data_IF_226121296863
#
_entry.id   IF_226121296863
#
_cell.length_a   1.000
_cell.length_b   1.000
_cell.length_c   1.000
_cell.angle_alpha   90.00
_cell.angle_beta   90.00
_cell.angle_gamma   90.00
#
_symmetry.space_group_name_H-M   'P 1'
#
loop_
_entity.id
_entity.type
_entity.pdbx_description
1 polymer ?
#
# COMPACT_ATOMS: atom_id res chain seq x y z
N UNK A 1 -19.08 15.25 -25.55
CA UNK A 1 -18.78 14.50 -24.34
C UNK A 1 -20.13 15.08 -23.49
N UNK A 2 -21.73 14.19 -23.07
CA UNK A 2 -22.77 14.64 -22.59
C UNK A 2 -22.20 15.32 -21.43
N UNK A 3 -23.36 16.31 -20.98
CA UNK A 3 -22.85 16.93 -20.02
C UNK A 3 -23.31 16.39 -18.75
N UNK A 4 -24.19 15.60 -18.85
CA UNK A 4 -24.32 14.38 -16.98
C UNK A 4 -22.42 13.53 -17.43
N UNK A 5 -21.94 13.49 -18.29
CA UNK A 5 -20.53 12.30 -18.03
C UNK A 5 -19.98 13.15 -17.16
N UNK A 6 -19.79 14.65 -18.10
CA UNK A 6 -18.91 15.68 -17.22
C UNK A 6 -19.00 16.02 -15.75
N UNK A 7 -20.46 16.48 -15.42
CA UNK A 7 -20.95 16.30 -14.20
C UNK A 7 -20.59 14.99 -13.01
N UNK A 8 -20.21 13.30 -13.72
CA UNK A 8 -19.65 12.51 -13.02
C UNK A 8 -18.74 12.55 -12.41
N UNK A 9 -17.93 13.19 -13.85
CA UNK A 9 -16.05 12.77 -13.31
C UNK A 9 -15.89 14.21 -12.05
N UNK A 10 -16.31 15.48 -12.77
CA UNK A 10 -16.33 16.24 -11.70
C UNK A 10 -17.00 15.97 -10.35
N UNK A 11 -17.65 14.90 -9.87
CA UNK A 11 -17.99 14.17 -8.63
C UNK A 11 -16.95 13.15 -8.01
N UNK A 12 -16.34 13.07 -9.34
CA UNK A 12 -15.29 11.78 -8.70
C UNK A 12 -13.72 12.79 -8.88
N UNK A 13 -13.97 13.47 -9.02
CA UNK A 13 -12.91 14.79 -8.31
C UNK A 13 -12.96 15.37 -7.31
N UNK A 14 -14.03 15.73 -7.26
CA UNK A 14 -14.40 16.33 -6.01
C UNK A 14 -13.99 15.64 -4.33
N UNK A 15 -14.91 14.00 -4.63
CA UNK A 15 -14.30 13.21 -4.04
C UNK A 15 -13.22 13.10 -3.73
N UNK A 16 -12.24 12.62 -4.79
CA UNK A 16 -10.69 11.96 -4.65
C UNK A 16 -10.07 13.52 -3.71
N UNK A 17 -10.26 14.57 -4.19
CA UNK A 17 -10.24 15.49 -3.22
C UNK A 17 -10.18 15.76 -2.18
N UNK A 18 -11.72 15.99 -1.42
CA UNK A 18 -12.20 16.01 -0.44
C UNK A 18 -11.65 14.79 0.22
N UNK A 19 -11.39 13.60 0.18
CA UNK A 19 -11.12 11.95 0.32
C UNK A 19 -9.44 12.55 0.81
N UNK A 20 -8.38 13.01 0.14
CA UNK A 20 -6.86 13.69 0.35
C UNK A 20 -6.83 14.52 1.10
N UNK A 21 -7.44 15.74 1.24
CA UNK A 21 -7.76 16.72 2.15
C UNK A 21 -8.07 16.41 3.55
N UNK A 22 -8.97 15.58 3.88
CA UNK A 22 -9.96 15.34 5.14
C UNK A 22 -8.55 14.21 5.70
N UNK A 23 -8.00 13.11 4.82
CA UNK A 23 -7.09 11.94 5.55
C UNK A 23 -5.65 12.98 5.24
N UNK A 24 -5.29 14.19 4.88
CA UNK A 24 -4.07 14.51 5.34
C UNK A 24 -4.35 15.66 6.26
N UNK A 25 -4.98 16.91 6.30
CA UNK A 25 -5.47 17.22 7.66
C UNK A 25 -5.63 16.31 8.93
N UNK A 26 -6.58 15.75 9.17
CA UNK A 26 -7.21 15.12 10.36
C UNK A 26 -6.11 14.42 10.83
N UNK A 27 -4.98 13.59 10.80
CA UNK A 27 -3.94 12.93 11.17
C UNK A 27 -3.09 14.18 11.32
N UNK A 28 -2.66 14.86 10.56
CA UNK A 28 -1.53 16.15 10.78
C UNK A 28 -1.97 17.11 12.02
N UNK A 29 -3.36 17.12 12.37
CA UNK A 29 -3.70 18.06 13.63
C UNK A 29 -4.14 17.25 14.42
N UNK A 30 -4.05 16.23 14.43
CA UNK A 30 -4.62 15.21 15.63
C UNK A 30 -2.95 14.62 16.65
N UNK A 31 -2.37 14.32 15.46
CA UNK A 31 -0.74 13.31 16.10
C UNK A 31 -0.09 13.95 16.40
N UNK A 32 0.72 13.61 17.59
CA UNK A 32 2.01 14.67 17.99
C UNK A 32 3.53 14.19 16.87
N UNK A 33 3.33 13.20 16.29
CA UNK A 33 4.70 12.63 16.03
C UNK A 33 4.00 11.74 14.54
N UNK A 34 4.72 11.30 13.52
CA UNK A 34 4.54 10.44 12.20
C UNK A 34 4.44 8.71 13.15
N UNK A 35 3.46 8.01 11.97
CA UNK A 35 3.32 6.64 12.71
C UNK A 35 4.85 6.24 12.38
N UNK A 36 4.68 4.61 12.79
CA UNK A 36 6.49 3.97 13.15
C UNK A 36 6.40 3.42 11.53
N UNK A 37 5.47 3.24 10.34
CA UNK A 37 6.35 2.37 9.51
C UNK A 37 6.65 3.93 8.46
N UNK A 38 6.32 5.00 8.55
CA UNK A 38 6.50 6.21 8.13
C UNK A 38 7.96 6.68 8.40
N UNK A 39 8.48 6.46 9.70
CA UNK A 39 9.33 6.95 10.58
C UNK A 39 10.75 6.42 9.92
N UNK A 40 9.93 4.91 9.90
CA UNK A 40 11.39 4.05 9.27
C UNK A 40 11.67 3.83 8.12
N UNK A 41 10.55 4.42 6.94
CA UNK A 41 10.94 4.55 5.80
C UNK A 41 12.18 6.08 5.49
N UNK A 42 11.78 6.96 6.52
CA UNK A 42 12.50 8.23 6.87
C UNK A 42 13.71 7.91 7.09
N UNK A 43 13.78 6.65 7.82
CA UNK A 43 15.38 6.57 8.90
C UNK A 43 16.14 5.96 7.52
N UNK A 44 15.23 5.14 6.30
CA UNK A 44 15.88 4.67 5.33
C UNK A 44 16.27 5.73 4.29
N UNK A 45 15.19 6.48 4.18
CA UNK A 45 15.36 7.15 3.14
C UNK A 45 16.52 8.12 3.52
N UNK A 46 17.02 8.63 4.69
CA UNK A 46 18.18 9.09 5.19
C UNK A 46 19.88 8.55 4.42
N UNK A 47 19.88 7.29 4.19
CA UNK A 47 20.84 6.44 3.72
C UNK A 47 20.66 5.18 2.61
N UNK A 48 19.88 6.11 1.05
CA UNK A 48 19.70 5.80 0.38
C UNK A 48 19.84 4.07 -0.56
N UNK A 49 19.41 3.35 -0.45
CA UNK A 49 19.98 1.98 -0.94
C UNK A 49 19.20 0.96 -1.66
N UNK A 50 19.31 0.37 -2.35
CA UNK A 50 18.44 -0.62 -2.99
C UNK A 50 17.49 -1.89 -2.39
N UNK A 51 18.29 -1.26 -1.00
CA UNK A 51 16.96 -2.51 -0.66
C UNK A 51 17.51 -2.10 1.25
N UNK A 52 16.64 -2.33 2.35
CA UNK A 52 16.75 -2.34 3.60
C UNK A 52 16.43 -3.55 3.96
N UNK A 53 17.08 -4.04 5.70
CA UNK A 53 16.74 -5.19 6.63
C UNK A 53 15.07 -5.70 6.73
N UNK A 54 13.95 -4.90 6.46
CA UNK A 54 12.68 -5.17 6.63
C UNK A 54 12.27 -5.21 4.70
N UNK A 55 12.45 -4.29 4.22
CA UNK A 55 11.66 -4.02 3.55
C UNK A 55 12.64 -3.29 2.12
N UNK A 56 11.95 -4.03 0.51
CA UNK A 56 12.36 -2.79 -0.86
C UNK A 56 12.39 -1.73 -0.63
N UNK A 57 13.16 -1.08 -1.61
CA UNK A 57 13.68 0.21 -1.47
C UNK A 57 12.45 1.50 -1.56
N UNK A 58 11.16 1.53 -2.26
CA UNK A 58 10.67 1.90 -2.94
C UNK A 58 10.11 2.57 -1.80
N UNK A 59 9.69 2.87 -1.15
CA UNK A 59 8.81 3.38 0.46
C UNK A 59 9.97 4.51 1.07
N UNK A 60 10.99 3.90 0.78
CA UNK A 60 12.49 5.00 1.50
C UNK A 60 12.69 6.07 0.71
N UNK A 61 12.94 5.68 -0.77
CA UNK A 61 12.91 6.59 -1.91
C UNK A 61 11.99 7.66 -2.39
N UNK A 62 9.93 7.30 -1.98
CA UNK A 62 9.27 8.22 -2.35
C UNK A 62 9.17 9.38 -0.83
N UNK A 63 9.67 9.13 0.51
CA UNK A 63 9.58 9.46 1.26
C UNK A 63 10.74 10.36 1.81
N UNK A 64 12.08 10.25 0.92
CA UNK A 64 13.32 11.19 0.64
C UNK A 64 12.81 11.90 -0.23
N UNK A 65 12.42 11.92 -1.05
CA UNK A 65 12.06 12.36 -2.06
C UNK A 65 11.18 13.99 -1.54
N UNK A 66 10.23 13.18 -0.97
CA UNK A 66 8.94 14.24 -0.10
C UNK A 66 9.60 14.92 0.93
N UNK A 67 10.55 14.48 1.91
CA UNK A 67 11.60 15.07 2.74
C UNK A 67 12.53 16.25 1.92
N UNK A 68 12.89 15.91 1.09
CA UNK A 68 14.02 17.04 -0.28
C UNK A 68 13.37 18.25 -0.55
N UNK A 69 11.97 18.15 -0.51
CA UNK A 69 10.75 19.18 -1.03
C UNK A 69 10.38 19.81 0.34
N UNK A 70 10.18 19.06 0.98
CA UNK A 70 9.36 19.80 2.46
C UNK A 70 10.04 19.88 3.68
N UNK A 71 11.20 19.01 3.51
CA UNK A 71 11.65 19.53 5.46
C UNK A 71 10.47 18.03 6.64
N UNK A 72 11.20 18.30 7.22
CA UNK A 72 10.39 17.36 8.43
C UNK A 72 9.48 18.09 8.91
N UNK A 73 8.13 18.12 7.80
CA UNK A 73 6.56 18.80 7.58
C UNK A 73 6.03 17.32 7.90
N UNK A 74 5.48 16.94 9.13
CA UNK A 74 4.59 15.69 9.45
C UNK A 74 3.58 16.27 8.28
N UNK A 75 2.46 17.03 7.76
CA UNK A 75 1.30 16.83 7.12
C UNK A 75 2.18 16.27 5.79
N UNK A 76 3.67 16.94 5.41
CA UNK A 76 3.59 16.27 4.02
C UNK A 76 3.66 14.58 3.51
N UNK A 77 3.70 13.89 4.82
CA UNK A 77 4.16 12.32 4.77
C UNK A 77 2.76 11.83 4.75
N UNK A 78 1.75 12.95 5.75
CA UNK A 78 0.09 12.44 5.34
C UNK A 78 -0.12 12.84 4.14
N UNK A 79 -0.09 13.83 3.16
CA UNK A 79 -0.16 14.09 1.70
C UNK A 79 0.35 12.91 0.76
N UNK A 80 1.58 12.66 0.91
CA UNK A 80 2.27 11.52 0.28
C UNK A 80 1.47 10.69 0.23
N UNK A 81 1.12 9.96 1.37
CA UNK A 81 0.34 9.19 1.67
C UNK A 81 -1.49 9.28 0.78
N UNK A 82 -1.95 9.88 1.16
CA UNK A 82 -3.01 10.09 0.31
C UNK A 82 -2.74 10.40 -1.12
N UNK A 83 -2.27 11.37 -1.63
CA UNK A 83 -1.54 11.29 -3.36
C UNK A 83 -1.66 9.47 -3.48
N UNK A 84 -1.04 8.62 -2.85
CA UNK A 84 -0.80 7.19 -3.30
C UNK A 84 -2.59 6.85 -3.39
N UNK A 85 -3.15 7.15 -2.39
CA UNK A 85 -4.62 6.67 -2.49
C UNK A 85 -5.50 6.84 -3.63
N UNK A 86 -5.16 8.24 -3.64
CA UNK A 86 -6.05 9.35 -4.87
C UNK A 86 -5.75 8.61 -6.18
N UNK A 87 -4.00 8.27 -6.02
CA UNK A 87 -3.78 7.69 -8.09
C UNK A 87 -4.24 6.48 -8.18
N UNK A 88 -4.31 5.79 -7.20
CA UNK A 88 -5.38 4.39 -6.90
C UNK A 88 -6.53 4.40 -7.79
N UNK A 89 -6.87 5.22 -6.77
CA UNK A 89 -8.74 5.48 -6.86
C UNK A 89 -9.37 6.22 -8.30
N UNK A 90 -8.17 6.73 -8.83
CA UNK A 90 -8.41 7.23 -10.86
C UNK A 90 -8.22 6.21 -11.35
N UNK A 91 -6.86 5.46 -11.21
CA UNK A 91 -7.02 4.07 -12.07
C UNK A 91 -8.10 2.81 -11.70
N UNK A 92 -8.55 2.85 -10.77
CA UNK A 92 -9.73 2.07 -10.71
C UNK A 92 -10.81 2.85 -11.21
N UNK A 93 -10.85 3.86 -10.58
CA UNK A 93 -12.22 4.40 -11.31
C UNK A 93 -12.30 4.56 -13.06
N UNK A 94 -10.80 4.64 -14.12
CA UNK A 94 -10.57 4.61 -14.99
C UNK A 94 -10.85 2.87 -15.80
N UNK A 95 -10.40 1.99 -14.81
CA UNK A 95 -11.10 0.82 -15.05
C UNK A 95 -12.20 0.06 -15.10
N UNK A 96 -13.32 0.93 -13.95
CA UNK A 96 -14.08 0.79 -13.82
C UNK A 96 -14.89 1.21 -15.17
N UNK A 97 -15.04 2.03 -15.65
CA UNK A 97 -15.41 2.34 -16.71
C UNK A 97 -14.69 1.95 -18.05
N UNK A 98 -14.00 1.08 -18.01
CA UNK A 98 -13.42 0.03 -19.63
C UNK A 98 -14.55 -0.80 -19.05
N UNK A 99 -14.61 -1.75 -18.03
CA UNK A 99 -15.47 -2.97 -17.62
C UNK A 99 -17.05 -2.32 -17.48
N UNK A 100 -17.90 -1.39 -17.02
CA UNK A 100 -18.87 -0.93 -16.56
C UNK A 100 -19.51 -0.73 -17.85
N UNK A 101 -18.78 0.29 -18.49
CA UNK A 101 -19.21 1.23 -19.74
C UNK A 101 -20.54 1.92 -19.36
N UNK A 102 -20.01 2.36 -18.00
CA UNK A 102 -21.18 3.50 -17.42
C UNK A 102 -20.73 4.44 -16.16
N UNK A 103 -20.53 5.24 -16.44
CA UNK A 103 -19.94 6.48 -15.12
C UNK A 103 -20.50 6.81 -13.73
N UNK A 104 -21.89 6.12 -13.20
CA UNK A 104 -22.70 5.76 -12.39
C UNK A 104 -21.71 5.18 -11.60
N UNK A 105 -22.10 3.65 -12.21
CA UNK A 105 -21.51 2.69 -11.68
C UNK A 105 -20.25 2.27 -11.56
N UNK A 106 -19.66 3.27 -12.38
CA UNK A 106 -17.83 3.63 -12.05
C UNK A 106 -18.02 4.46 -10.93
N UNK A 107 -18.38 5.54 -10.60
CA UNK A 107 -18.21 6.32 -9.09
C UNK A 107 -18.94 5.13 -7.99
N UNK A 108 -19.69 4.57 -8.32
CA UNK A 108 -20.30 3.91 -7.03
C UNK A 108 -19.35 3.12 -6.66
N UNK A 109 -18.61 2.11 -7.87
CA UNK A 109 -17.59 1.20 -7.46
C UNK A 109 -16.28 1.46 -6.94
N UNK A 110 -15.85 2.90 -6.85
CA UNK A 110 -14.70 3.92 -6.11
C UNK A 110 -15.18 3.67 -4.76
N UNK A 111 -16.59 5.21 -4.84
CA UNK A 111 -17.14 5.19 -3.72
C UNK A 111 -17.15 4.26 -2.28
N UNK A 112 -17.65 3.09 -2.87
CA UNK A 112 -17.36 1.68 -1.94
C UNK A 112 -16.11 1.53 -1.12
N UNK A 113 -15.39 2.01 -2.04
CA UNK A 113 -13.96 1.41 -1.18
C UNK A 113 -13.72 2.14 0.13
N UNK A 114 -14.35 3.55 -0.06
CA UNK A 114 -14.11 4.12 1.61
C UNK A 114 -15.01 3.48 2.99
N UNK A 115 -15.53 2.22 2.36
CA UNK A 115 -16.19 1.55 3.56
C UNK A 115 -15.15 0.59 3.91
N UNK A 116 -14.27 0.72 2.81
CA UNK A 116 -13.02 -0.72 3.46
C UNK A 116 -11.87 0.13 4.42
N UNK A 117 -11.65 -0.07 5.98
CA UNK A 117 -10.39 -0.14 6.67
C UNK A 117 -9.52 0.73 6.42
N UNK A 118 -9.11 -0.36 4.91
CA UNK A 118 -7.48 0.00 4.36
C UNK A 118 -7.35 1.35 3.49
N UNK A 119 -8.63 1.81 3.34
CA UNK A 119 -8.31 3.37 2.47
C UNK A 119 -9.00 4.64 3.34
N UNK A 120 -9.42 4.32 4.60
CA UNK A 120 -9.46 4.97 5.49
C UNK A 120 -8.58 4.83 6.48
N UNK A 121 -8.77 4.56 7.57
CA UNK A 121 -7.99 4.35 9.10
C UNK A 121 -6.40 4.10 8.98
N UNK A 122 -6.35 3.56 7.77
CA UNK A 122 -4.97 2.79 7.86
C UNK A 122 -4.19 3.49 7.01
N UNK A 123 -4.71 4.25 5.91
CA UNK A 123 -4.56 5.28 4.63
C UNK A 123 -3.55 6.43 4.81
N UNK A 124 -3.75 6.93 6.22
CA UNK A 124 -2.54 8.37 7.03
C UNK A 124 -1.34 7.75 6.50
N UNK A 125 -1.32 6.44 7.34
CA UNK A 125 0.39 6.29 7.62
C UNK A 125 0.74 5.60 5.90
N UNK A 126 2.23 6.68 5.48
CA UNK A 126 2.87 6.32 4.64
C UNK A 126 3.60 5.16 4.98
N UNK A 127 3.43 3.80 4.25
CA UNK A 127 3.65 2.65 4.31
C UNK A 127 4.13 1.74 3.39
N UNK A 128 4.79 0.34 3.40
CA UNK A 128 5.04 -0.38 1.93
C UNK A 128 3.32 -0.86 1.55
N UNK A 129 2.45 -0.86 2.57
CA UNK A 129 0.93 -1.38 1.66
C UNK A 129 0.69 -0.14 0.97
N UNK A 130 0.60 1.01 1.77
CA UNK A 130 0.24 2.17 0.70
C UNK A 130 0.78 2.75 -0.50
N UNK A 131 2.20 2.54 -0.36
CA UNK A 131 3.31 2.89 -1.31
C UNK A 131 2.80 1.56 -2.75
N UNK A 132 2.55 0.37 -2.45
CA UNK A 132 2.48 -0.35 -3.72
C UNK A 132 0.98 -0.07 -4.44
N UNK A 133 0.00 1.08 -3.57
CA UNK A 133 -1.79 0.89 -4.15
C UNK A 133 -1.55 1.53 -5.67
N UNK A 134 -0.56 3.06 -6.11
CA UNK A 134 -1.03 3.24 -7.45
C UNK A 134 -0.72 2.18 -8.25
N UNK A 135 0.74 1.51 -8.13
CA UNK A 135 1.33 0.86 -8.79
C UNK A 135 0.70 -0.48 -9.06
N UNK A 136 -0.51 -1.32 -8.20
CA UNK A 136 -1.09 -2.09 -8.34
C UNK A 136 -2.18 -1.73 -9.16
N UNK A 137 -2.83 -0.59 -8.87
CA UNK A 137 -3.99 -0.24 -9.98
C UNK A 137 -3.55 0.08 -11.36
N UNK A 138 -2.21 0.46 -11.63
CA UNK A 138 -1.66 0.63 -13.29
C UNK A 138 -1.41 -0.63 -13.53
N UNK A 139 -0.75 -1.25 -12.41
CA UNK A 139 -0.60 -2.64 -13.42
C UNK A 139 -2.07 -3.34 -13.96
N UNK A 140 -2.68 -3.50 -13.24
CA UNK A 140 -4.82 -3.96 -13.76
C UNK A 140 -4.67 -3.29 -14.63
N UNK A 141 -5.09 -1.99 -14.82
CA UNK A 141 -5.59 -1.25 -16.04
C UNK A 141 -4.36 -0.95 -17.22
N UNK A 142 -3.10 -1.87 -17.15
CA UNK A 142 -2.56 -1.98 -18.50
C UNK A 142 -2.62 -2.91 -18.97
N UNK A 143 -2.88 -3.99 -17.62
CA UNK A 143 -3.12 -5.73 -18.30
C UNK A 143 -4.45 -5.46 -18.82
N UNK A 144 -5.46 -5.00 -18.29
CA UNK A 144 -6.60 -5.21 -18.99
C UNK A 144 -6.42 -4.18 -20.45
N UNK A 145 -5.71 -3.64 -20.66
CA UNK A 145 -5.94 -3.23 -21.87
C UNK A 145 -5.11 -4.11 -22.84
N UNK A 146 -3.90 -4.86 -22.58
CA UNK A 146 -3.50 -5.78 -23.34
C UNK A 146 -4.20 -7.13 -23.60
N UNK A 147 -5.24 -7.41 -22.47
CA UNK A 147 -6.29 -8.14 -22.52
C UNK A 147 -7.51 -8.03 -23.37
N UNK A 148 -7.28 -6.90 -23.73
CA UNK A 148 -9.13 -6.52 -24.51
C UNK A 148 -8.68 -6.49 -25.71
N UNK A 149 -7.15 -6.16 -26.19
CA UNK A 149 -6.61 -5.45 -27.29
C UNK A 149 -6.55 -6.84 -28.09
N UNK A 150 -7.05 -6.50 -29.22
CA UNK A 150 -6.47 -7.85 -30.58
C UNK A 150 -5.14 -7.44 -30.95
N UNK A 151 -4.59 -6.48 -31.57
CA UNK A 151 -2.83 -6.16 -31.17
C UNK A 151 -2.33 -5.80 -29.57
N UNK A 152 -1.50 -6.32 -29.33
CA UNK A 152 -0.55 -6.09 -28.24
C UNK A 152 -0.03 -4.78 -28.48
N UNK A 153 -0.14 -3.75 -27.48
CA UNK A 153 0.71 -2.25 -27.74
C UNK A 153 2.02 -2.48 -26.94
N UNK A 154 2.87 -2.08 -27.91
CA UNK A 154 4.06 -2.04 -26.73
C UNK A 154 4.17 -1.31 -25.43
N UNK A 155 3.73 -0.50 -25.21
CA UNK A 155 3.60 0.64 -24.76
C UNK A 155 2.78 0.19 -23.86
N UNK A 156 2.01 -0.86 -23.47
CA UNK A 156 0.98 -0.95 -22.56
C UNK A 156 1.94 -2.53 -21.67
N UNK A 157 2.79 -3.03 -22.54
CA UNK A 157 3.32 -3.86 -21.91
C UNK A 157 4.62 -3.31 -21.13
N UNK A 158 5.41 -2.42 -21.48
CA UNK A 158 6.34 -1.15 -20.80
C UNK A 158 5.67 -0.85 -19.74
N UNK A 159 4.34 0.00 -19.68
CA UNK A 159 4.04 0.32 -18.49
C UNK A 159 3.62 -1.09 -17.63
N UNK A 160 3.59 -1.62 -17.71
CA UNK A 160 2.93 -3.27 -16.99
C UNK A 160 4.34 -3.77 -16.37
N UNK A 161 5.71 -3.16 -17.34
CA UNK A 161 7.11 -4.22 -16.51
C UNK A 161 7.32 -2.76 -15.46
N UNK A 162 7.52 -1.81 -15.45
CA UNK A 162 7.45 -0.57 -15.03
C UNK A 162 6.98 -0.52 -13.96
N UNK A 163 5.53 -0.58 -13.92
CA UNK A 163 4.89 -0.58 -12.72
C UNK A 163 5.03 -1.77 -11.85
N UNK A 164 4.74 -2.64 -12.45
CA UNK A 164 4.93 -4.02 -12.06
C UNK A 164 6.51 -4.06 -10.85
N UNK A 165 7.80 -4.03 -11.45
CA UNK A 165 8.67 -3.63 -10.79
C UNK A 165 9.20 -2.82 -9.76
N UNK A 166 8.36 -0.94 -10.10
CA UNK A 166 7.93 -0.85 -8.66
C UNK A 166 6.91 -0.60 -7.64
N UNK A 167 6.07 -1.69 -7.83
CA UNK A 167 5.32 -2.04 -7.12
C UNK A 167 6.23 -3.30 -6.06
N UNK A 168 6.59 -4.05 -7.00
CA UNK A 168 7.28 -5.02 -6.33
C UNK A 168 8.24 -4.93 -5.43
N UNK A 169 9.05 -3.87 -5.99
CA UNK A 169 10.22 -3.17 -4.41
C UNK A 169 9.40 -2.27 -4.00
N UNK A 170 8.13 -1.64 -4.08
CA UNK A 170 7.49 -1.67 -2.92
C UNK A 170 7.36 -2.47 -2.14
N UNK A 171 6.93 -3.73 -1.94
CA UNK A 171 6.84 -4.76 -1.26
C UNK A 171 6.42 -6.48 -2.12
N UNK A 172 7.42 -6.95 -1.98
CA UNK A 172 7.09 -8.04 -2.67
C UNK A 172 5.89 -9.19 -2.20
N UNK A 173 5.06 -9.04 -1.60
CA UNK A 173 3.28 -9.22 -2.07
C UNK A 173 2.63 -9.04 -2.48
N UNK A 174 3.34 -8.21 -3.94
CA UNK A 174 2.80 -7.55 -4.78
C UNK A 174 3.16 -8.14 -5.87
N UNK A 175 3.91 -10.06 -5.93
CA UNK A 175 3.83 -10.71 -6.75
C UNK A 175 2.77 -11.64 -6.69
N UNK A 176 1.96 -11.87 -5.80
CA UNK A 176 0.44 -11.98 -5.80
C UNK A 176 -0.21 -11.66 -6.62
N UNK A 177 -0.67 -10.40 -7.32
CA UNK A 177 -0.65 -9.89 -8.31
C UNK A 177 -0.22 -10.46 -9.73
N UNK A 178 1.02 -10.50 -9.77
CA UNK A 178 1.87 -10.56 -11.07
C UNK A 178 1.38 -11.81 -11.61
N UNK A 179 1.81 -13.21 -10.69
CA UNK A 179 1.52 -14.62 -10.39
C UNK A 179 0.06 -14.45 -11.19
N UNK A 180 -0.76 -14.27 -10.72
CA UNK A 180 -2.53 -14.00 -10.76
C UNK A 180 -2.38 -13.91 -12.54
N UNK A 181 -2.51 -12.69 -12.87
CA UNK A 181 -2.08 -11.88 -13.98
C UNK A 181 -1.44 -13.57 -15.20
N UNK A 182 -0.32 -14.07 -14.71
CA UNK A 182 0.74 -14.82 -15.99
C UNK A 182 -0.33 -15.96 -15.71
N UNK A 183 -0.74 -16.74 -14.55
CA UNK A 183 -1.55 -17.66 -14.39
C UNK A 183 -3.08 -17.55 -15.66
N UNK A 184 -3.94 -16.17 -15.56
CA UNK A 184 -4.71 -15.81 -16.26
C UNK A 184 -4.15 -15.69 -17.63
N UNK A 185 -3.10 -15.59 -18.18
CA UNK A 185 -2.41 -15.32 -19.73
C UNK A 185 -2.11 -16.76 -20.10
N UNK A 186 -2.02 -17.71 -19.06
CA UNK A 186 -1.15 -18.81 -19.35
C UNK A 186 -2.61 -19.83 -19.78
N UNK A 187 -3.50 -19.51 -18.76
CA UNK A 187 -4.71 -20.25 -18.80
C UNK A 187 -5.75 -19.60 -20.05
N UNK A 188 -5.23 -18.54 -20.91
CA UNK A 188 -6.53 -18.59 -22.22
C UNK A 188 -5.12 -18.20 -22.88
N UNK A 189 -3.92 -18.89 -23.80
CA UNK A 189 -2.97 -18.96 -24.11
C UNK A 189 -3.33 -20.42 -24.70
N UNK A 190 -3.07 -21.20 -23.15
CA UNK A 190 -2.49 -22.59 -23.71
C UNK A 190 -3.99 -23.59 -23.75
N UNK A 191 -4.83 -23.11 -22.84
CA UNK A 191 -6.09 -23.46 -22.60
C UNK A 191 -7.07 -23.37 -23.55
N UNK A 192 -7.57 -21.87 -22.94
CA UNK A 192 -8.58 -21.61 -23.89
C UNK A 192 -8.34 -20.90 -25.50
N UNK A 193 -7.08 -20.60 -25.93
CA UNK A 193 -6.50 -20.51 -26.65
C UNK A 193 -7.43 -19.08 -27.64
N UNK A 194 -7.65 -18.38 -26.44
CA UNK A 194 -8.75 -17.10 -26.94
C UNK A 194 -7.45 -16.02 -26.96
N UNK A 195 -6.36 -16.41 -26.84
CA UNK A 195 -4.97 -15.11 -27.05
C UNK A 195 -3.99 -15.92 -27.61
N UNK A 196 -3.16 -15.38 -28.44
CA UNK A 196 -2.23 -15.94 -29.72
C UNK A 196 -0.80 -15.06 -28.41
N UNK A 197 0.11 -16.50 -28.22
CA UNK A 197 1.25 -15.60 -27.57
C UNK A 197 2.09 -14.46 -28.48
N UNK A 198 2.67 -13.05 -27.76
CA UNK A 198 3.04 -12.22 -28.22
C UNK A 198 4.70 -12.01 -27.52
N UNK A 199 5.42 -11.77 -28.63
CA UNK A 199 7.05 -11.52 -28.15
C UNK A 199 6.94 -10.53 -27.46
N UNK A 200 5.86 -9.54 -27.22
CA UNK A 200 6.20 -8.47 -26.46
C UNK A 200 5.92 -8.90 -24.97
N UNK A 201 5.18 -10.06 -24.38
CA UNK A 201 5.20 -10.26 -22.94
C UNK A 201 6.77 -10.23 -22.64
N UNK A 202 7.78 -11.26 -23.36
CA UNK A 202 8.65 -11.65 -23.04
C UNK A 202 9.54 -9.90 -22.88
N UNK A 203 9.54 -9.29 -23.75
CA UNK A 203 9.86 -7.70 -23.15
C UNK A 203 9.56 -7.35 -22.00
N UNK A 204 8.21 -7.38 -21.60
CA UNK A 204 7.72 -7.02 -20.26
C UNK A 204 8.33 -7.53 -19.57
N UNK A 205 8.75 -8.84 -19.37
CA UNK A 205 9.76 -10.02 -18.29
C UNK A 205 10.82 -9.15 -18.44
N UNK A 206 11.61 -9.14 -19.30
CA UNK A 206 13.11 -8.42 -19.34
C UNK A 206 13.07 -7.43 -18.69
N UNK A 207 12.09 -6.36 -19.15
CA UNK A 207 12.26 -4.82 -18.68
C UNK A 207 12.02 -4.82 -17.22
N UNK A 208 10.96 -5.87 -16.67
CA UNK A 208 10.64 -6.12 -15.19
C UNK A 208 12.29 -6.96 -14.42
N UNK A 209 12.77 -7.62 -15.38
CA UNK A 209 13.93 -8.36 -14.03
C UNK A 209 15.07 -7.10 -14.62
N UNK A 210 15.53 -6.74 -15.58
CA UNK A 210 16.36 -5.24 -15.67
C UNK A 210 16.24 -4.27 -14.77
N UNK A 211 15.05 -3.98 -14.25
CA UNK A 211 14.63 -2.62 -13.42
C UNK A 211 14.66 -3.85 -11.79
N UNK A 212 14.95 -4.91 -11.81
CA UNK A 212 14.93 -5.45 -10.28
C UNK A 212 16.65 -5.66 -10.04
N UNK A 213 17.65 -5.78 -11.37
CA UNK A 213 18.87 -5.91 -11.19
C UNK A 213 19.59 -5.40 -10.10
N UNK A 214 19.52 -3.95 -9.78
CA UNK A 214 20.52 -3.21 -8.55
C UNK A 214 19.64 -3.79 -6.75
N UNK A 215 18.74 -4.12 -6.96
CA UNK A 215 18.09 -5.04 -5.51
C UNK A 215 18.39 -6.29 -5.88
N UNK A 216 18.24 -7.17 -6.44
CA UNK A 216 18.58 -8.38 -6.52
C UNK A 216 20.06 -8.52 -6.33
N UNK A 217 21.16 -7.39 -6.60
CA UNK A 217 22.51 -7.63 -6.12
C UNK A 217 22.89 -6.96 -4.77
N UNK A 218 22.08 -5.92 -4.37
CA UNK A 218 22.06 -5.75 -3.22
C UNK A 218 21.40 -6.95 -1.91
N UNK A 219 20.79 -7.46 -2.44
CA UNK A 219 20.08 -8.46 -1.54
C UNK A 219 21.06 -9.65 -1.42
N UNK A 220 22.16 -10.01 -2.35
CA UNK A 220 22.74 -10.79 -2.44
C UNK A 220 24.19 -10.97 -1.39
N UNK A 221 24.35 -9.47 -1.61
CA UNK A 221 25.45 -8.82 -0.78
C UNK A 221 25.16 -8.73 0.57
N UNK A 222 23.55 -8.82 1.01
CA UNK A 222 23.54 -8.39 2.30
C UNK A 222 22.56 -10.12 2.51
N UNK A 223 22.93 -10.85 2.34
CA UNK A 223 22.51 -12.41 2.79
C UNK A 223 21.01 -12.30 2.47
N UNK A 224 20.41 -11.87 1.60
CA UNK A 224 18.91 -11.83 1.63
C UNK A 224 18.50 -11.52 3.19
N UNK A 225 18.82 -10.43 3.66
CA UNK A 225 18.10 -10.41 5.25
C UNK A 225 16.48 -9.63 4.77
N UNK A 226 15.87 -8.96 3.93
CA UNK A 226 14.50 -8.60 3.63
C UNK A 226 13.60 -9.75 3.66
N UNK A 227 14.26 -10.99 2.57
CA UNK A 227 13.89 -11.66 2.35
C UNK A 227 13.38 -12.85 3.95
N UNK A 228 14.23 -12.98 4.20
CA UNK A 228 14.87 -13.60 6.15
C UNK A 228 14.10 -13.24 7.07
N UNK A 229 13.70 -11.83 7.42
CA UNK A 229 12.96 -11.05 7.64
C UNK A 229 11.46 -11.45 7.02
N UNK A 230 11.01 -11.04 6.29
CA UNK A 230 9.90 -11.42 5.83
C UNK A 230 9.36 -12.52 6.57
N UNK A 231 9.88 -14.10 6.21
CA UNK A 231 9.62 -15.48 6.65
C UNK A 231 9.63 -15.31 8.04
N UNK A 232 10.59 -14.81 8.58
CA UNK A 232 10.53 -14.51 10.16
C UNK A 232 9.13 -14.16 10.76
N UNK A 233 8.47 -12.74 10.24
CA UNK A 233 7.59 -12.45 10.43
C UNK A 233 6.09 -12.98 9.92
N UNK A 234 5.95 -14.21 9.19
CA UNK A 234 5.33 -14.78 8.84
C UNK A 234 5.07 -16.21 10.44
N UNK A 235 6.11 -15.60 11.35
CA UNK A 235 6.11 -17.25 12.46
C UNK A 235 6.50 -18.64 11.53
N UNK A 236 7.28 -18.63 10.57
CA UNK A 236 7.26 -20.23 10.29
C UNK A 236 8.58 -20.82 11.28
N UNK A 237 8.98 -19.87 11.46
CA UNK A 237 10.15 -20.76 12.34
C UNK A 237 9.38 -21.50 13.90
N UNK A 238 8.09 -21.56 13.95
CA UNK A 238 7.36 -21.51 15.18
C UNK A 238 6.14 -23.06 14.83
N UNK A 239 6.52 -23.47 13.86
CA UNK A 239 5.14 -23.53 13.02
C UNK A 239 4.60 -25.14 13.72
N UNK A 240 3.38 -25.04 14.03
CA UNK A 240 2.53 -25.98 14.66
C UNK A 240 1.65 -26.75 13.43
N UNK A 241 1.34 -27.97 13.37
CA UNK A 241 0.70 -28.33 12.13
C UNK A 241 -0.73 -28.27 12.16
N UNK A 242 -1.32 -27.62 13.53
CA UNK A 242 -3.00 -27.00 13.55
C UNK A 242 -2.30 -25.21 12.60
N UNK A 243 -1.23 -24.39 13.02
CA UNK A 243 -1.03 -23.64 11.99
C UNK A 243 -1.43 -23.62 10.54
N UNK A 244 -1.56 -25.04 10.40
CA UNK A 244 -2.12 -25.02 8.36
C UNK A 244 -3.49 -24.96 8.57
N UNK A 245 -4.67 -24.78 9.31
CA UNK A 245 -5.83 -24.92 9.35
C UNK A 245 -6.47 -23.49 10.84
N UNK A 246 -5.67 -23.32 11.56
CA UNK A 246 -5.63 -22.26 12.15
C UNK A 246 -5.42 -20.78 11.41
N UNK A 247 -4.57 -20.56 11.17
CA UNK A 247 -4.15 -19.21 10.65
C UNK A 247 -4.69 -19.05 9.80
N UNK A 248 -5.16 -19.68 8.76
CA UNK A 248 -6.20 -19.81 7.11
C UNK A 248 -7.56 -19.06 8.08
N UNK A 249 -7.98 -20.07 8.68
CA UNK A 249 -8.95 -19.75 9.43
C UNK A 249 -9.33 -18.25 9.89
N UNK A 250 -8.80 -17.94 11.05
CA UNK A 250 -8.54 -16.75 11.51
C UNK A 250 -8.38 -15.21 10.46
N UNK A 251 -7.46 -15.61 9.69
CA UNK A 251 -7.42 -14.85 8.13
C UNK A 251 -8.83 -14.30 7.38
N UNK A 252 -9.54 -15.46 7.20
CA UNK A 252 -10.63 -15.19 6.42
C UNK A 252 -11.55 -14.95 7.46
N UNK A 253 -12.40 -15.07 8.84
CA UNK A 253 -12.96 -14.35 9.23
C UNK A 253 -12.53 -12.69 9.67
N UNK A 254 -11.05 -12.50 9.86
CA UNK A 254 -10.47 -11.31 9.75
C UNK A 254 -11.09 -10.15 8.69
N UNK A 255 -10.70 -10.81 7.20
CA UNK A 255 -11.02 -10.24 6.32
C UNK A 255 -12.68 -10.29 5.83
N UNK A 256 -13.48 -11.04 6.50
CA UNK A 256 -14.79 -10.53 6.70
C UNK A 256 -15.20 -9.48 7.07
N UNK A 257 -14.87 -9.70 8.46
CA UNK A 257 -15.20 -8.76 9.39
C UNK A 257 -14.77 -6.97 8.77
N UNK A 258 -13.62 -6.79 8.31
CA UNK A 258 -13.18 -5.68 7.75
C UNK A 258 -14.19 -4.90 6.50
N UNK A 259 -14.90 -6.40 5.90
CA UNK A 259 -16.07 -5.58 4.19
C UNK A 259 -17.21 -6.17 4.99
N UNK A 260 -17.48 -6.02 6.34
CA UNK A 260 -18.81 -6.12 6.85
C UNK A 260 -19.56 -4.69 6.59
N UNK A 261 -18.83 -3.45 6.56
CA UNK A 261 -19.36 -1.94 5.89
C UNK A 261 -19.20 -1.92 4.45
N UNK A 262 -18.80 -2.65 3.75
CA UNK A 262 -18.75 -2.59 2.08
C UNK A 262 -20.00 -3.62 1.51
N UNK A 263 -20.44 -4.61 2.60
CA UNK A 263 -21.44 -5.05 2.04
C UNK A 263 -22.96 -4.77 2.44
N UNK A 264 -22.66 -3.92 3.79
CA UNK A 264 -24.05 -3.15 3.65
C UNK A 264 -23.91 -2.10 3.06
N UNK A 265 -22.90 -1.56 2.43
CA UNK A 265 -22.88 -0.05 1.57
C UNK A 265 -23.78 -1.12 0.41
N UNK A 266 -23.39 -2.16 -0.62
CA UNK A 266 -24.00 -2.65 -1.84
C UNK A 266 -25.54 -3.07 -1.46
N UNK A 267 -25.53 -3.52 -0.14
CA UNK A 267 -27.01 -3.89 0.41
C UNK A 267 -28.20 -3.04 0.29
N UNK A 268 -27.28 -1.78 0.69
CA UNK A 268 -28.31 -0.72 0.24
C UNK A 268 -28.79 -0.54 -1.65
N UNK A 269 -27.89 -0.60 -2.11
CA UNK A 269 -27.81 -0.49 -3.55
C UNK A 269 -28.94 -1.54 -4.62
N UNK A 270 -28.94 -2.84 -3.90
CA UNK A 270 -28.94 -4.00 -4.51
C UNK A 270 -30.80 -4.13 -3.96
N UNK A 271 -31.49 -4.28 -5.33
CA UNK A 271 -32.74 -5.26 -5.21
C UNK A 271 -32.49 -6.39 -4.58
N UNK A 272 -32.22 -7.29 -4.64
CA UNK A 272 -31.83 -8.95 -4.44
C UNK A 272 -30.47 -9.09 -4.87
N UNK A 273 -29.70 -9.85 -4.05
CA UNK A 273 -28.56 -10.28 -4.15
C UNK A 273 -28.51 -11.59 -4.46
N UNK A 274 -28.57 -11.95 -6.04
CA UNK A 274 -28.33 -13.02 -6.81
C UNK A 274 -27.06 -12.75 -7.99
N UNK A 275 -25.87 -13.77 -7.46
CA UNK A 275 -24.85 -13.93 -8.37
C UNK A 275 -25.08 -14.75 -10.02
N UNK A 276 -24.89 -14.37 -10.73
CA UNK A 276 -24.67 -15.67 -12.26
C UNK A 276 -22.95 -15.05 -12.89
N UNK A 277 -22.68 -16.57 -12.06
CA UNK A 277 -21.00 -16.39 -12.64
C UNK A 277 -21.29 -17.47 -13.67
N UNK A 278 -20.95 -16.69 -14.67
CA UNK A 278 -20.47 -17.20 -15.98
C UNK A 278 -19.15 -16.85 -16.81
N UNK A 279 -18.31 -18.07 -16.42
CA UNK A 279 -16.86 -17.95 -16.39
C UNK A 279 -16.66 -18.02 -18.04
N UNK A 280 -17.56 -17.85 -19.35
CA UNK A 280 -16.85 -17.24 -20.37
C UNK A 280 -17.08 -16.85 -20.58
N UNK A 281 -17.86 -15.58 -19.55
CA UNK A 281 -18.06 -14.13 -19.89
C UNK A 281 -16.05 -13.41 -19.55
N UNK A 282 -15.51 -13.34 -20.30
CA UNK A 282 -14.11 -12.58 -20.40
C UNK A 282 -13.72 -11.43 -19.56
N UNK A 283 -15.30 -10.74 -19.77
CA UNK A 283 -14.72 -9.76 -18.29
C UNK A 283 -14.85 -10.17 -16.87
N UNK A 284 -15.56 -10.62 -16.54
CA UNK A 284 -15.47 -11.88 -15.51
C UNK A 284 -14.40 -12.64 -14.85
N UNK A 285 -13.94 -12.99 -15.78
CA UNK A 285 -13.18 -14.08 -15.78
C UNK A 285 -11.51 -13.17 -15.12
N UNK A 286 -11.44 -12.05 -16.11
CA UNK A 286 -10.19 -10.95 -15.69
C UNK A 286 -10.58 -10.62 -14.48
N UNK A 287 -12.25 -10.22 -13.80
CA UNK A 287 -12.21 -9.69 -12.85
C UNK A 287 -12.00 -10.87 -11.52
N UNK A 288 -12.16 -11.96 -11.78
CA UNK A 288 -11.68 -12.93 -10.80
C UNK A 288 -10.50 -13.10 -10.92
N UNK A 289 -9.72 -13.45 -11.88
CA UNK A 289 -8.69 -13.33 -11.67
C UNK A 289 -7.23 -11.88 -10.83
N UNK A 290 -8.01 -11.00 -10.88
CA UNK A 290 -7.34 -9.79 -10.02
C UNK A 290 -7.82 -9.43 -8.44
N UNK A 291 -8.62 -10.03 -8.46
CA UNK A 291 -9.35 -10.09 -7.27
C UNK A 291 -9.50 -11.25 -6.68
N UNK A 292 -9.83 -12.54 -6.76
CA UNK A 292 -9.68 -14.09 -5.89
C UNK A 292 -9.00 -14.06 -6.12
N UNK A 293 -8.06 -14.71 -7.34
CA UNK A 293 -6.94 -15.24 -7.30
C UNK A 293 -5.75 -14.73 -6.42
N UNK A 294 -5.70 -13.61 -6.08
CA UNK A 294 -4.32 -13.46 -5.41
C UNK A 294 -4.85 -13.70 -4.29
N UNK A 295 -6.19 -13.12 -3.37
CA UNK A 295 -6.33 -14.01 -1.89
C UNK A 295 -6.29 -15.04 -2.20
N UNK A 296 -6.89 -16.10 -3.37
CA UNK A 296 -6.80 -17.72 -2.90
C UNK A 296 -5.18 -18.13 -3.00
N UNK A 297 -4.35 -17.31 -3.70
CA UNK A 297 -3.06 -18.07 -3.76
C UNK A 297 -2.48 -17.74 -2.25
N UNK A 298 -2.60 -16.29 -1.43
CA UNK A 298 -2.03 -15.95 -0.33
C UNK A 298 -2.53 -16.95 0.97
N UNK A 299 -3.99 -17.38 0.86
CA UNK A 299 -4.85 -18.24 1.95
C UNK A 299 -3.85 -19.85 1.50
N UNK A 300 -3.48 -20.16 0.13
CA UNK A 300 -3.12 -21.17 -0.25
C UNK A 300 -1.52 -21.20 0.35
N UNK A 301 -1.01 -20.25 0.27
CA UNK A 301 0.73 -19.93 0.64
C UNK A 301 0.20 -20.63 2.69
N UNK A 302 -0.74 -19.50 3.15
CA UNK A 302 -0.93 -20.58 4.57
C UNK A 302 -1.25 -21.55 4.71
N UNK A 303 -2.03 -22.12 3.83
CA UNK A 303 -2.12 -23.16 4.18
C UNK A 303 -1.22 -24.71 3.66
N UNK A 304 -0.13 -23.89 3.34
CA UNK A 304 1.05 -25.34 2.63
C UNK A 304 1.57 -24.75 3.94
N UNK A 305 1.95 -23.35 4.28
CA UNK A 305 3.52 -23.21 5.25
C UNK A 305 2.90 -23.00 6.30
N UNK A 306 1.69 -22.73 7.10
CA UNK A 306 1.16 -22.72 8.55
C UNK A 306 1.23 -21.02 8.76
N UNK A 307 1.55 -20.45 7.75
CA UNK A 307 2.18 -18.94 8.08
C UNK A 307 1.12 -17.96 8.63
N UNK A 308 1.45 -17.04 8.89
CA UNK A 308 0.21 -16.06 9.87
C UNK A 308 0.30 -14.93 8.83
N UNK A 309 -0.49 -14.82 8.24
CA UNK A 309 -0.99 -13.70 7.17
C UNK A 309 -1.28 -12.46 7.97
N UNK A 310 -0.65 -10.87 7.95
CA UNK A 310 -1.38 -10.41 8.94
C UNK A 310 -2.22 -9.45 8.13
N UNK A 311 -3.58 -8.78 8.82
CA UNK A 311 -4.56 -8.16 8.53
C UNK A 311 -4.15 -6.60 7.07
N UNK A 312 -3.07 -6.16 7.64
CA UNK A 312 -2.59 -5.52 6.87
C UNK A 312 -2.52 -5.28 5.27
N UNK A 313 -1.72 -6.64 5.38
CA UNK A 313 -0.94 -7.06 3.69
C UNK A 313 -1.46 -7.04 2.89
N UNK A 314 -3.22 -7.03 3.18
CA UNK A 314 -4.45 -7.44 1.98
C UNK A 314 -4.84 -6.05 1.65
N UNK A 315 -4.05 -4.65 2.31
CA UNK A 315 -4.21 -3.45 1.39
C UNK A 315 -4.88 -3.02 0.14
N UNK A 316 -3.71 -4.08 -0.72
CA UNK A 316 -4.10 -3.71 -2.21
C UNK A 316 -5.18 -4.52 -2.59
N UNK A 317 -5.24 -5.84 -1.87
CA UNK A 317 -6.02 -6.70 -2.61
C UNK A 317 -7.32 -6.38 -2.83
N UNK A 318 -8.21 -5.69 -2.51
CA UNK A 318 -9.62 -5.00 -1.88
C UNK A 318 -9.83 -4.23 -3.09
N UNK A 319 -8.15 -3.77 -3.77
CA UNK A 319 -8.80 -2.12 -4.79
C UNK A 319 -9.50 -1.79 -5.58
N UNK A 320 -9.66 -3.35 -6.20
CA UNK A 320 -10.62 -3.59 -7.57
C UNK A 320 -12.10 -4.42 -7.09
N UNK A 321 -12.44 -4.54 -5.34
CA UNK A 321 -13.34 -5.32 -5.45
C UNK A 321 -14.36 -4.66 -5.39
N UNK A 322 -14.66 -3.42 -5.50
CA UNK A 322 -16.30 -2.33 -5.77
C UNK A 322 -16.50 -2.81 -7.08
N UNK A 323 -15.41 -2.79 -7.86
CA UNK A 323 -15.78 -3.24 -9.89
C UNK A 323 -16.22 -4.40 -9.61
N UNK A 324 -15.65 -5.46 -9.06
CA UNK A 324 -15.90 -7.07 -9.48
C UNK A 324 -17.50 -7.20 -8.55
N UNK A 325 -17.97 -6.77 -7.64
CA UNK A 325 -19.36 -6.73 -7.47
C UNK A 325 -19.77 -5.78 -7.96
N UNK A 326 -19.98 -4.94 -8.34
CA UNK A 326 -21.04 -3.76 -8.74
C UNK A 326 -21.09 -4.40 -10.55
N UNK A 327 -19.98 -5.38 -10.83
CA UNK A 327 -20.31 -5.61 -12.30
C UNK A 327 -21.19 -6.95 -11.98
N UNK A 328 -20.63 -7.95 -11.46
CA UNK A 328 -21.52 -9.74 -10.71
C UNK A 328 -23.06 -8.93 -10.49
N UNK A 329 -23.39 -7.71 -9.80
CA UNK A 329 -24.46 -7.07 -9.39
C UNK A 329 -25.25 -6.15 -9.98
N UNK A 330 -24.45 -5.98 -11.49
CA UNK A 330 -25.08 -4.92 -11.97
C UNK A 330 -26.78 -5.00 -12.78
N UNK A 331 -26.74 -6.16 -12.88
CA UNK A 331 -28.76 -6.29 -13.28
C UNK A 331 -29.55 -6.13 -12.27
N UNK A 332 -29.33 -6.23 -10.84
CA UNK A 332 -29.72 -5.90 -9.77
C UNK A 332 -29.79 -4.62 -8.92
N UNK A 333 -28.64 -3.71 -9.17
CA UNK A 333 -28.79 -2.34 -8.67
C UNK A 333 -29.66 -1.81 -9.21
N UNK A 334 -30.62 -0.95 -8.39
CA UNK A 334 -31.60 -0.29 -8.40
C UNK A 334 -31.13 1.37 -7.91
N UNK A 335 -30.79 2.26 -9.27
CA UNK A 335 -29.98 3.53 -9.14
C UNK A 335 -31.33 4.33 -8.81
N UNK A 336 -32.62 4.21 -8.53
CA UNK A 336 -33.97 4.78 -7.71
C UNK A 336 -33.63 4.74 -6.05
N UNK A 337 -32.35 3.73 -5.30
CA UNK A 337 -32.12 3.74 -3.94
C UNK A 337 -31.13 4.83 -3.82
N UNK A 338 -30.13 5.08 -4.59
CA UNK A 338 -28.64 6.01 -4.63
C UNK A 338 -28.74 6.49 -3.83
N UNK A 339 -30.09 7.36 -3.55
CA UNK A 339 -29.94 8.39 -2.15
C UNK A 339 -29.73 7.96 -0.84
N UNK A 340 -30.55 6.25 -0.91
CA UNK A 340 -29.91 5.83 0.51
C UNK A 340 -28.54 5.56 0.61
N UNK A 341 -27.64 4.97 -0.60
CA UNK A 341 -26.64 4.31 -0.63
C UNK A 341 -25.96 5.87 -0.41
N UNK A 342 -25.93 7.22 -0.83
CA UNK A 342 -24.92 8.12 -0.70
C UNK A 342 -25.02 8.97 0.44
N UNK A 343 -26.50 8.51 1.31
CA UNK A 343 -26.26 8.67 3.09
C UNK A 343 -25.55 8.05 3.71
N UNK A 344 -25.55 6.72 3.21
CA UNK A 344 -24.46 5.60 3.92
C UNK A 344 -23.29 5.92 3.61
N UNK A 345 -22.68 6.36 2.46
CA UNK A 345 -21.67 6.76 2.38
C UNK A 345 -20.86 8.19 3.04
N UNK A 346 -21.84 8.77 2.81
CA UNK A 346 -21.31 10.11 3.60
C UNK A 346 -21.13 9.87 5.06
N UNK A 347 -22.22 9.08 5.38
CA UNK A 347 -22.36 8.96 7.37
C UNK A 347 -20.87 8.13 7.43
N UNK A 348 -20.51 7.00 6.40
CA UNK A 348 -19.12 6.39 6.63
C UNK A 348 -17.80 7.61 6.20
N UNK A 349 -17.92 8.46 5.24
CA UNK A 349 -17.02 9.15 4.88
C UNK A 349 -16.75 10.27 6.10
N UNK A 350 -17.81 10.73 6.96
CA UNK A 350 -17.91 11.86 8.27
C UNK A 350 -17.16 10.84 9.69
N UNK A 351 -18.09 9.82 9.34
CA UNK A 351 -17.79 8.95 10.65
C UNK A 351 -16.16 8.58 11.15
N UNK A 352 -15.94 7.91 9.70
CA UNK A 352 -14.15 7.49 9.63
C UNK A 352 -13.29 8.69 10.34
N UNK A 353 -13.43 9.81 9.71
CA UNK A 353 -11.94 10.62 10.49
C UNK A 353 -12.38 11.12 11.62
N UNK A 354 -13.65 11.16 11.90
CA UNK A 354 -14.14 11.61 13.58
C UNK A 354 -13.80 10.73 14.23
N UNK A 355 -13.86 9.49 14.31
CA UNK A 355 -13.68 8.43 14.86
C UNK A 355 -11.97 8.08 15.29
N UNK A 356 -11.22 8.26 13.99
CA UNK A 356 -9.75 8.31 13.77
C UNK A 356 -9.38 9.56 15.03
N UNK A 357 -9.88 11.15 14.72
CA UNK A 357 -9.66 12.24 15.67
C UNK A 357 -9.93 11.97 16.82
N UNK A 358 -11.21 11.26 17.33
CA UNK A 358 -11.15 10.78 18.65
C UNK A 358 -10.33 9.55 19.16
N UNK A 359 -10.08 9.12 18.86
CA UNK A 359 -9.16 8.05 18.99
C UNK A 359 -7.13 8.74 18.97
N UNK A 360 -6.94 9.29 18.46
CA UNK A 360 -6.11 10.03 17.99
C UNK A 360 -5.65 10.84 19.79
N UNK A 361 -6.74 11.65 19.75
CA UNK A 361 -6.53 12.79 21.09
C UNK A 361 -7.31 11.91 22.34
N UNK A 362 -7.94 11.05 22.31
CA UNK A 362 -8.57 10.54 23.80
C UNK A 362 -7.13 9.61 24.28
N UNK A 363 -6.42 8.60 23.21
CA UNK A 363 -5.66 7.59 23.87
C UNK A 363 -4.26 8.18 23.57
N UNK A 364 -3.24 8.18 24.77
CA UNK A 364 -1.50 8.70 24.86
C UNK A 364 -0.73 7.76 24.84
N UNK A 365 -1.10 6.85 24.59
CA UNK A 365 -0.40 5.69 24.35
C UNK A 365 0.18 5.20 22.77
N UNK A 366 0.08 5.95 22.04
CA UNK A 366 0.47 5.40 20.47
C UNK A 366 1.78 5.90 20.36
N UNK A 367 1.81 4.75 19.20
CA UNK A 367 3.43 5.60 18.57
C UNK A 367 3.33 6.67 17.88
N UNK A 368 2.03 7.69 17.36
CA UNK A 368 1.86 9.10 16.64
C UNK A 368 1.67 9.55 18.50
N UNK A 369 2.05 9.47 19.63
CA UNK A 369 2.34 10.66 21.03
C UNK A 369 3.92 10.49 21.37
N UNK A 370 4.81 9.70 20.41
CA UNK A 370 6.17 10.13 20.83
C UNK A 370 6.54 11.12 20.78
N UNK A 371 7.55 11.37 21.87
CA UNK A 371 7.81 13.08 21.73
C UNK A 371 9.13 13.39 21.19
N UNK A 372 8.88 13.18 19.77
CA UNK A 372 10.01 12.63 18.73
C UNK A 372 10.54 13.99 18.48
N UNK A 373 10.04 15.44 18.37
CA UNK A 373 10.75 17.01 18.41
C UNK A 373 11.08 17.48 19.63
N UNK A 374 10.59 17.00 20.94
CA UNK A 374 11.05 17.51 22.20
C UNK A 374 12.67 16.43 22.37
N UNK A 375 12.99 15.44 22.10
CA UNK A 375 14.02 14.51 22.30
C UNK A 375 15.38 14.88 20.96
N UNK A 376 14.99 14.98 20.42
CA UNK A 376 15.60 15.68 19.19
C UNK A 376 16.43 17.07 19.26
N UNK A 377 15.44 17.83 19.89
CA UNK A 377 15.41 19.12 20.69
C UNK A 377 16.95 19.17 21.99
N UNK A 378 16.36 17.81 22.51
CA UNK A 378 17.18 17.78 23.90
C UNK A 378 18.67 17.38 23.32
N UNK A 379 18.25 16.36 22.59
CA UNK A 379 19.72 15.69 22.29
C UNK A 379 20.79 16.75 21.36
N UNK A 380 19.98 18.01 20.60
CA UNK A 380 20.52 19.04 20.23
C UNK A 380 21.36 19.60 20.78
N UNK A 381 21.08 20.41 21.95
CA UNK A 381 21.12 20.54 23.15
C UNK A 381 22.55 20.22 24.07
N UNK A 382 22.54 18.78 24.13
CA UNK A 382 23.29 18.67 24.74
C UNK A 382 24.86 18.08 24.06
N UNK A 383 25.03 17.96 22.22
CA UNK A 383 25.03 17.91 21.77
C UNK A 383 26.01 19.39 21.46
N UNK A 384 25.38 20.30 21.27
CA UNK A 384 26.28 21.88 20.99
C UNK A 384 27.26 22.04 22.41
N UNK A 385 27.04 21.34 22.93
CA UNK A 385 27.55 21.78 24.82
C UNK A 385 29.27 21.15 24.79
N UNK A 386 28.88 19.84 23.77
CA UNK A 386 30.44 19.20 23.87
C UNK A 386 31.15 19.55 22.65
N UNK A 387 29.94 19.45 21.24
CA UNK A 387 30.77 19.93 19.78
C UNK A 387 30.42 20.88 19.27
N UNK A 388 31.14 21.32 18.49
CA UNK A 388 30.52 22.71 17.89
C UNK A 388 30.33 21.58 16.55
N UNK A 389 30.80 21.04 15.56
CA UNK A 389 30.28 19.97 14.53
C UNK A 389 28.79 19.84 14.70
N UNK A 390 28.17 19.63 13.23
CA UNK A 390 26.59 19.71 13.02
C UNK A 390 26.85 17.31 13.20
N UNK A 391 25.59 16.97 14.08
CA UNK A 391 25.50 15.70 13.75
C UNK A 391 25.39 15.02 12.74
N UNK A 392 25.93 14.44 12.20
CA UNK A 392 25.99 13.53 10.88
C UNK A 392 25.67 12.20 10.70
N UNK A 393 25.36 11.56 11.85
CA UNK A 393 24.81 10.23 12.26
C UNK A 393 24.06 10.00 13.31
N UNK A 394 23.45 8.89 12.96
CA UNK A 394 22.62 8.58 14.36
C UNK A 394 22.22 7.20 13.82
N UNK A 395 22.36 6.20 14.91
CA UNK A 395 22.60 4.82 15.12
C UNK A 395 21.78 4.65 16.16
N UNK A 396 21.21 3.41 16.40
CA UNK A 396 19.69 2.14 16.72
C UNK A 396 18.89 2.01 16.21
N UNK A 397 17.83 1.75 16.75
CA UNK A 397 16.53 0.87 16.09
C UNK A 397 16.18 2.09 14.84
N UNK A 398 15.24 1.59 13.92
CA UNK A 398 14.39 2.63 13.43
C UNK A 398 13.35 3.58 13.61
N UNK A 399 12.87 3.27 14.77
CA UNK A 399 12.38 4.21 15.19
C UNK A 399 12.64 5.47 16.31
N UNK A 400 13.46 4.93 17.26
CA UNK A 400 14.35 6.26 17.84
C UNK A 400 15.34 6.60 17.08
N UNK A 401 16.16 6.03 16.51
CA UNK A 401 16.91 6.43 15.54
C UNK A 401 16.57 7.28 14.82
N UNK A 402 15.66 7.23 14.08
CA UNK A 402 14.80 7.44 12.66
C UNK A 402 13.68 8.84 13.24
N UNK A 403 13.17 8.83 14.23
CA UNK A 403 12.88 9.92 14.84
C UNK A 403 13.84 11.10 14.78
N UNK A 404 14.99 10.71 15.55
CA UNK A 404 16.44 11.93 15.60
C UNK A 404 16.66 12.89 14.06
N UNK A 405 16.83 11.15 13.50
CA UNK A 405 17.28 11.95 11.92
C UNK A 405 16.21 12.48 11.01
N UNK A 406 15.20 12.60 11.55
CA UNK A 406 14.04 13.17 10.89
C UNK A 406 13.98 14.35 11.62
N UNK A 407 13.84 15.01 12.94
CA UNK A 407 13.71 15.44 13.56
C UNK A 407 14.93 16.60 14.26
N UNK A 408 15.94 16.14 13.72
CA UNK A 408 17.23 17.04 13.76
C UNK A 408 18.10 18.11 12.77
N UNK A 409 17.74 19.36 12.63
CA UNK A 409 18.20 20.15 11.81
C UNK A 409 19.11 19.56 10.43
N UNK A 410 20.40 19.06 10.72
CA UNK A 410 21.05 18.44 10.03
C UNK A 410 20.94 17.34 9.57
N UNK A 411 19.42 16.41 9.75
CA UNK A 411 19.07 15.56 9.13
C UNK A 411 19.98 14.80 8.76
N UNK A 412 20.56 14.12 9.89
CA UNK A 412 21.65 12.73 9.99
C UNK A 412 21.15 11.65 10.00
N UNK A 413 22.53 10.97 8.94
CA UNK A 413 22.10 9.95 7.95
C UNK A 413 21.75 8.46 9.05
N UNK A 414 20.98 7.70 9.11
CA UNK A 414 21.13 6.86 10.38
C UNK A 414 21.72 5.17 9.61
N UNK A 415 22.71 4.88 10.71
CA UNK A 415 23.57 3.97 10.16
C UNK A 415 23.16 2.37 10.23
N UNK A 416 21.77 2.46 11.11
CA UNK A 416 21.59 1.02 11.49
C UNK A 416 22.07 0.86 13.32
N UNK A 417 22.03 -0.65 13.09
CA UNK A 417 22.28 -1.00 14.66
C UNK A 417 24.03 -1.20 14.67
N UNK A 418 24.38 -0.89 13.80
CA UNK A 418 25.41 -1.51 14.01
C UNK A 418 26.85 -0.29 14.76
N UNK A 419 27.35 -1.02 15.82
CA UNK A 419 28.69 -0.46 16.73
C UNK A 419 29.98 -0.56 16.22
N UNK A 420 30.27 -0.95 14.81
CA UNK A 420 31.52 -1.00 14.81
C UNK A 420 32.20 0.45 14.01
N UNK A 421 31.53 1.39 13.82
CA UNK A 421 31.43 2.53 13.00
C UNK A 421 32.12 3.82 14.25
N UNK A 422 31.04 3.16 15.08
CA UNK A 422 30.94 4.21 16.44
C UNK A 422 31.73 4.50 17.30
N UNK A 423 32.64 3.13 17.22
CA UNK A 423 33.74 3.41 18.30
C UNK A 423 35.31 3.94 17.36
N UNK A 424 34.79 4.56 16.15
CA UNK A 424 36.18 4.90 15.63
C UNK A 424 36.37 6.93 15.69
N UNK A 425 34.86 7.39 15.34
CA UNK A 425 34.84 8.89 16.51
C UNK A 425 33.81 8.95 16.43
N UNK A 426 33.83 9.35 17.96
CA UNK A 426 32.60 9.98 19.01
C UNK A 426 31.71 10.93 18.78
N UNK A 427 32.75 11.88 17.92
CA UNK A 427 32.40 13.31 17.64
C UNK A 427 31.24 13.40 16.12
N UNK A 428 30.96 12.51 16.26
CA UNK A 428 29.95 12.33 14.97
C UNK A 428 28.82 11.94 14.82
N UNK A 429 28.68 10.70 15.46
CA UNK A 429 27.28 9.81 15.77
C UNK A 429 26.81 10.03 17.36
N UNK A 430 25.67 9.67 17.45
CA UNK A 430 24.48 9.92 18.56
C UNK A 430 24.02 8.30 18.38
N UNK A 431 24.21 7.77 19.39
CA UNK A 431 23.99 6.74 19.88
C UNK A 431 22.35 6.83 20.45
N UNK A 432 21.38 5.87 20.33
CA UNK A 432 19.83 5.79 20.59
C UNK A 432 19.33 4.36 20.51
N UNK A 433 18.96 4.27 22.10
CA UNK A 433 18.01 2.67 22.75
C UNK A 433 19.00 2.18 23.18
N UNK A 434 18.23 0.74 23.80
CA UNK A 434 19.06 -0.37 24.28
C UNK A 434 20.44 -1.23 23.97
N UNK A 435 20.88 -0.38 22.43
CA UNK A 435 21.98 -0.81 22.02
C UNK A 435 23.35 0.19 22.19
N UNK A 436 22.76 1.01 23.09
CA UNK A 436 23.94 1.87 23.44
C UNK A 436 24.77 1.46 24.56
N UNK A 437 25.96 0.99 24.60
CA UNK A 437 26.25 0.94 25.54
C UNK A 437 26.92 1.55 26.42
N UNK A 438 26.27 2.97 26.76
CA UNK A 438 26.55 3.68 28.14
C UNK A 438 26.48 5.24 27.37
N UNK A 439 26.20 5.70 26.67
CA UNK A 439 25.75 6.96 26.49
C UNK A 439 24.66 7.60 25.56
N UNK A 440 23.63 7.92 26.45
CA UNK A 440 22.38 8.18 26.66
C UNK A 440 21.39 7.26 26.92
#
# INVERSE_FOLDING_TARGET
>A
MNVLNRNINNIFFIFAISHLIVWTLIPSLTNKNLPLDTIEALAWGSNLDWGFNKHPPMSAFFSQIFFNIFGSQDWAFYLLSQIFVVIAFYYVFKFAYEILKDLKLSLISVLLLVSIYFYNFTSPEFNVNVCQLPFWSMVVYYTWKIYNSKVVNFSDCFFVAIFGAIGFLSKYLFIYLLVSIDLLFIYLIFFKKLKKFDFKYIITLEVFIVLLVPHLIWLYDNDFVTVLYGLKRTGLEYGSIINHFYQPLIFLIKQFGILIPFFFLIWLLVKKIKFKFNLKDNKLLFLIAINILPIFLMLLTSIITGSKIRTMWMTPFYLFFGVFLVYLLKSHIDLKKINSFLIGFLFLFFLSPSIYSYVSISQTDKRTDYPGKEIALKAQITWSQEFEKEIEFVTGDEWKAGNLSYHLKSRPTWEGLTTDKILKDSSQFICIGDVCLGRY
#
